data_IF_382401050828
#
_entry.id   IF_382401050828
#
_cell.length_a   1.000
_cell.length_b   1.000
_cell.length_c   1.000
_cell.angle_alpha   90.00
_cell.angle_beta   90.00
_cell.angle_gamma   90.00
#
_symmetry.space_group_name_H-M   'P 1'
#
loop_
_entity.id
_entity.type
_entity.pdbx_description
1 polymer ?
#
# COMPACT_ATOMS: atom_id res chain seq x y z
N UNK A 1 21.76 5.27 -1.05
CA UNK A 1 20.04 4.51 -0.46
C UNK A 1 19.94 4.81 0.59
N UNK A 2 18.73 5.20 0.31
CA UNK A 2 17.51 6.05 1.26
C UNK A 2 16.90 4.55 2.02
N UNK A 3 17.04 5.23 3.77
CA UNK A 3 16.57 3.31 4.35
C UNK A 3 14.87 3.72 4.08
N UNK A 4 14.46 2.89 3.47
CA UNK A 4 13.16 2.59 3.80
C UNK A 4 12.60 2.44 5.52
N UNK A 5 11.89 3.53 6.05
CA UNK A 5 11.54 3.38 7.43
C UNK A 5 10.49 3.52 7.36
N UNK A 6 9.31 3.59 6.74
CA UNK A 6 7.95 3.60 7.23
C UNK A 6 7.16 2.78 6.41
N UNK A 7 6.12 2.30 6.39
CA UNK A 7 5.37 1.05 5.85
C UNK A 7 3.96 1.45 5.93
N UNK A 8 3.57 1.08 4.82
CA UNK A 8 1.76 0.84 4.40
C UNK A 8 1.62 -0.97 4.38
N UNK A 9 0.89 -1.67 5.39
CA UNK A 9 0.26 -3.15 4.64
C UNK A 9 -1.22 -2.95 4.61
N UNK A 10 -1.30 -3.05 3.03
CA UNK A 10 -2.74 -2.57 2.82
C UNK A 10 -2.93 -3.98 2.16
N UNK A 11 -4.77 -4.63 1.83
CA UNK A 11 -4.83 -5.17 1.60
C UNK A 11 -6.33 -5.11 0.21
N UNK A 12 -5.67 -5.83 -0.65
CA UNK A 12 -6.17 -5.10 -2.08
C UNK A 12 -6.77 -6.09 -2.97
N UNK A 13 -7.58 -5.88 -3.86
CA UNK A 13 -8.11 -6.91 -4.86
C UNK A 13 -7.42 -6.05 -6.30
N UNK A 14 -6.78 -4.84 -6.48
CA UNK A 14 -6.02 -4.26 -7.42
C UNK A 14 -4.81 -4.88 -7.77
N UNK A 15 -4.05 -4.81 -8.68
CA UNK A 15 -2.93 -5.22 -9.55
C UNK A 15 -1.98 -4.33 -8.58
N UNK A 16 -0.52 -5.23 -8.41
CA UNK A 16 0.62 -4.73 -7.74
C UNK A 16 0.88 -3.23 -8.75
N UNK A 17 0.88 -3.53 -10.13
CA UNK A 17 1.28 -2.32 -11.08
C UNK A 17 0.54 -1.02 -11.05
N UNK A 18 -1.08 -1.33 -10.59
CA UNK A 18 -1.53 -0.02 -10.13
C UNK A 18 -1.53 0.52 -9.11
N UNK A 19 -0.46 -0.45 -8.03
CA UNK A 19 -0.02 0.99 -7.28
C UNK A 19 1.24 1.57 -7.46
N UNK A 20 2.12 0.63 -8.31
CA UNK A 20 3.45 1.05 -8.56
C UNK A 20 3.31 2.08 -9.55
N UNK A 21 2.27 2.18 -10.44
CA UNK A 21 1.79 3.25 -11.40
C UNK A 21 1.69 4.46 -10.51
N UNK A 22 0.60 4.27 -9.79
CA UNK A 22 0.10 5.47 -9.06
C UNK A 22 1.76 6.14 -8.04
N UNK A 23 2.42 4.90 -7.43
CA UNK A 23 3.49 5.34 -6.76
C UNK A 23 4.74 6.24 -7.27
N UNK A 24 4.56 5.63 -8.72
CA UNK A 24 5.64 6.76 -9.77
C UNK A 24 5.44 7.75 -9.95
N UNK A 25 4.08 8.10 -10.09
CA UNK A 25 3.44 9.34 -10.53
C UNK A 25 3.49 10.31 -9.01
N UNK A 26 3.34 9.73 -7.70
CA UNK A 26 2.99 10.83 -6.91
C UNK A 26 4.20 10.94 -5.94
N UNK A 27 5.10 9.63 -5.87
CA UNK A 27 5.93 9.55 -4.57
C UNK A 27 7.35 10.21 -5.17
N UNK A 28 8.33 10.84 -4.56
CA UNK A 28 9.22 11.63 -4.87
C UNK A 28 10.66 10.92 -3.91
N UNK A 29 10.60 10.52 -3.01
CA UNK A 29 11.36 9.42 -2.76
C UNK A 29 11.62 7.93 -2.98
N UNK A 30 12.34 7.62 -2.76
CA UNK A 30 12.64 5.81 -3.20
C UNK A 30 11.26 4.81 -2.32
N UNK A 31 10.68 4.21 -2.78
CA UNK A 31 9.83 3.34 -2.65
C UNK A 31 9.56 1.71 -2.87
N UNK A 32 8.79 0.87 -2.38
CA UNK A 32 9.36 -0.42 -2.50
C UNK A 32 7.89 -1.47 -2.34
N UNK A 33 7.56 -2.18 -3.14
CA UNK A 33 5.83 -2.73 -3.33
C UNK A 33 6.46 -4.27 -3.02
N UNK A 34 6.14 -4.90 -2.01
CA UNK A 34 6.14 -6.45 -2.00
C UNK A 34 4.88 -7.33 -1.57
N UNK A 35 4.88 -8.02 -2.07
CA UNK A 35 3.82 -9.20 -1.99
C UNK A 35 4.20 -10.29 -0.28
N UNK A 36 2.92 -9.49 -0.05
CA UNK A 36 2.86 -10.08 1.80
C UNK A 36 2.30 -11.16 1.78
N UNK A 37 1.34 -11.63 0.65
CA UNK A 37 0.28 -12.74 0.80
C UNK A 37 -0.99 -12.70 0.35
N UNK A 38 -1.88 -13.77 0.41
CA UNK A 38 -2.95 -13.25 -0.24
C UNK A 38 -4.17 -13.95 1.54
N UNK A 39 -4.94 -12.82 1.54
CA UNK A 39 -5.40 -12.75 2.65
C UNK A 39 -7.42 -13.02 2.63
N UNK A 40 -7.91 -13.80 2.97
CA UNK A 40 -9.22 -14.00 2.64
C UNK A 40 -9.91 -13.33 3.85
N UNK A 41 -11.21 -12.48 3.62
CA UNK A 41 -11.75 -11.74 4.36
C UNK A 41 -12.62 -12.73 4.97
N UNK A 42 -13.55 -12.48 6.03
CA UNK A 42 -14.37 -13.15 6.39
C UNK A 42 -15.68 -13.42 5.91
N UNK A 43 -15.81 -12.32 5.01
CA UNK A 43 -16.75 -12.49 3.74
C UNK A 43 -16.58 -13.62 2.17
N UNK A 44 -15.15 -14.40 2.55
CA UNK A 44 -14.86 -14.91 1.48
C UNK A 44 -14.02 -14.47 0.48
N UNK A 45 -14.07 -13.28 0.69
CA UNK A 45 -13.51 -12.71 -0.54
C UNK A 45 -12.11 -12.83 -0.12
N UNK A 46 -11.26 -13.17 -1.59
CA UNK A 46 -9.91 -13.74 -1.44
C UNK A 46 -9.19 -11.93 -1.98
N UNK A 47 -8.01 -11.27 -1.38
CA UNK A 47 -7.80 -10.12 -1.06
C UNK A 47 -6.41 -10.53 -1.56
N UNK A 48 -5.21 -9.44 -2.19
CA UNK A 48 -3.86 -9.76 -2.63
C UNK A 48 -2.86 -8.70 -1.14
N UNK A 49 -2.87 -9.07 -0.13
CA UNK A 49 -1.77 -8.38 0.72
C UNK A 49 -0.37 -8.15 0.21
N UNK A 50 -0.18 -6.84 0.01
CA UNK A 50 0.57 -5.72 -0.36
C UNK A 50 1.26 -4.93 1.19
N UNK A 51 2.62 -4.65 0.84
CA UNK A 51 3.40 -3.92 2.19
C UNK A 51 3.84 -3.22 0.65
N UNK A 52 3.89 -1.95 1.11
CA UNK A 52 4.54 -0.57 0.42
C UNK A 52 5.44 -0.04 1.90
N UNK A 53 6.40 0.47 0.85
CA UNK A 53 7.72 0.80 1.73
C UNK A 53 7.88 1.51 1.22
N UNK A 54 8.13 2.98 2.56
CA UNK A 54 8.49 4.31 1.36
C UNK A 54 9.71 5.48 2.64
N UNK A 55 10.41 5.81 1.67
CA UNK A 55 11.27 6.18 1.98
C UNK A 55 11.02 7.46 3.23
N UNK A 56 10.30 8.74 2.41
CA UNK A 56 9.40 9.28 2.83
C UNK A 56 8.17 9.48 3.56
N UNK A 57 7.99 9.83 4.77
CA UNK A 57 6.74 9.82 5.57
C UNK A 57 5.67 10.83 5.00
N UNK A 58 5.65 11.66 4.13
CA UNK A 58 5.18 12.25 2.98
C UNK A 58 3.88 11.56 1.92
N UNK A 59 5.03 11.06 1.46
CA UNK A 59 4.59 9.95 0.14
C UNK A 59 3.98 9.02 0.44
N UNK A 60 4.16 7.85 1.66
CA UNK A 60 3.43 7.25 2.95
C UNK A 60 1.97 7.83 2.85
N UNK A 61 1.89 9.42 3.65
CA UNK A 61 0.57 9.85 4.13
C UNK A 61 -0.16 10.15 2.36
N UNK A 62 0.68 10.64 1.50
CA UNK A 62 -0.07 11.05 0.44
C UNK A 62 -0.76 9.88 -0.08
N UNK A 63 0.15 8.12 0.11
CA UNK A 63 -0.01 7.36 -0.65
C UNK A 63 -1.68 6.76 0.22
N UNK A 64 -1.62 6.85 1.77
CA UNK A 64 -2.61 7.12 2.57
C UNK A 64 -3.97 7.58 2.45
N UNK A 65 -3.34 9.14 1.99
CA UNK A 65 -4.76 9.87 1.94
C UNK A 65 -5.48 9.82 0.80
N UNK A 66 -4.77 9.28 -0.65
CA UNK A 66 -5.36 9.89 -1.90
C UNK A 66 -5.22 8.44 -2.68
N UNK A 67 -4.97 7.38 -2.11
CA UNK A 67 -4.64 6.15 -3.21
C UNK A 67 -5.72 5.23 -1.97
N UNK A 68 -5.60 5.27 -0.91
CA UNK A 68 -6.80 4.41 0.19
C UNK A 68 -7.87 5.09 0.51
N UNK A 69 -7.87 6.38 0.89
CA UNK A 69 -9.32 6.59 0.83
C UNK A 69 -10.19 7.19 -0.62
N UNK A 70 -9.32 7.04 -1.17
CA UNK A 70 -10.39 6.92 -2.58
C UNK A 70 -10.74 5.41 -3.10
N UNK A 71 -9.71 4.69 -2.82
CA UNK A 71 -9.89 3.65 -3.55
C UNK A 71 -10.29 2.45 -2.76
N UNK A 72 -11.87 2.22 -2.94
CA UNK A 72 -12.65 0.98 -2.12
C UNK A 72 -12.71 0.61 -0.66
N UNK A 73 -13.80 0.91 -0.64
CA UNK A 73 -14.22 0.19 0.79
C UNK A 73 -13.96 -0.95 1.38
N UNK A 74 -13.21 -1.57 0.34
CA UNK A 74 -12.63 -2.93 0.28
C UNK A 74 -11.29 -2.54 1.04
N UNK A 75 -10.57 -1.57 1.38
CA UNK A 75 -9.20 -1.81 1.89
C UNK A 75 -9.66 -2.31 4.07
N UNK A 76 -10.15 -2.80 3.87
CA UNK A 76 -10.55 -3.33 5.41
C UNK A 76 -9.70 -3.76 6.49
N UNK A 77 -8.50 -3.42 6.18
CA UNK A 77 -7.48 -3.64 7.12
C UNK A 77 -5.84 -3.15 6.43
N UNK A 78 -5.61 -1.73 7.11
CA UNK A 78 -4.52 -0.97 7.13
C UNK A 78 -3.78 -1.11 8.26
N UNK A 79 -3.01 -1.75 8.31
CA UNK A 79 -1.63 -1.83 9.54
C UNK A 79 -0.44 -1.33 9.10
N UNK A 80 -0.30 -0.32 10.34
CA UNK A 80 0.83 0.63 10.15
C UNK A 80 2.39 -0.05 11.14
N UNK A 81 3.27 -0.13 10.34
CA UNK A 81 4.78 -0.50 10.91
C UNK A 81 5.09 0.88 10.78
N UNK A 82 5.14 1.40 12.43
CA UNK A 82 6.17 2.30 13.40
C UNK A 82 7.62 1.71 13.10
#
# INVERSE_FOLDING_TARGET
>A
MGKLTSGIRLKTTRSMDSIEDWLALHCQGEWDVRFGGIVETDEGIIRKQLDVMFEKIEDKTSFRDQFLTHGDAGAAGVSYRG
#
